data_IF_512221814572
#
_entry.id   IF_512221814572
#
_cell.length_a   1.000
_cell.length_b   1.000
_cell.length_c   1.000
_cell.angle_alpha   90.00
_cell.angle_beta   90.00
_cell.angle_gamma   90.00
#
_symmetry.space_group_name_H-M   'P 1'
#
loop_
_entity.id
_entity.type
_entity.pdbx_description
1 polymer ?
#
# COMPACT_ATOMS: atom_id res chain seq x y z
N UNK A 1 -30.22 -15.96 -0.25
CA UNK A 1 -29.43 -14.73 -0.43
C UNK A 1 -28.01 -14.48 0.26
N UNK A 2 -27.22 -15.33 0.98
CA UNK A 2 -26.56 -15.06 2.19
C UNK A 2 -24.69 -15.13 1.55
N UNK A 3 -24.57 -15.92 0.75
CA UNK A 3 -23.37 -15.81 0.19
C UNK A 3 -22.62 -14.25 -0.03
N UNK A 4 -22.85 -13.82 -1.11
CA UNK A 4 -21.98 -12.39 -1.65
C UNK A 4 -21.65 -11.76 -0.12
N UNK A 5 -22.86 -11.51 0.22
CA UNK A 5 -22.53 -10.74 1.56
C UNK A 5 -21.92 -10.73 2.51
N UNK A 6 -21.63 -12.05 3.17
CA UNK A 6 -21.08 -11.86 3.90
C UNK A 6 -19.10 -12.65 3.70
N UNK A 7 -18.89 -13.03 2.58
CA UNK A 7 -17.65 -12.83 1.81
C UNK A 7 -17.47 -11.45 2.24
N UNK A 8 -18.05 -10.43 1.63
CA UNK A 8 -17.79 -8.71 1.85
C UNK A 8 -17.36 -7.94 3.00
N UNK A 9 -18.41 -8.75 4.00
CA UNK A 9 -18.23 -7.96 5.55
C UNK A 9 -17.15 -8.75 6.26
N UNK A 10 -16.51 -9.92 5.43
CA UNK A 10 -15.11 -10.68 6.18
C UNK A 10 -14.33 -9.71 5.65
N UNK A 11 -14.24 -9.61 4.27
CA UNK A 11 -12.82 -8.56 3.60
C UNK A 11 -13.11 -7.16 4.51
N UNK A 12 -13.82 -6.74 4.35
CA UNK A 12 -14.15 -5.28 5.01
C UNK A 12 -13.92 -4.66 6.19
N UNK A 13 -14.00 -6.06 7.29
CA UNK A 13 -13.89 -6.42 8.61
C UNK A 13 -12.03 -6.33 8.54
N UNK A 14 -11.90 -7.04 7.44
CA UNK A 14 -9.92 -7.07 7.52
C UNK A 14 -9.27 -6.48 7.00
N UNK A 15 -9.96 -5.59 6.47
CA UNK A 15 -9.12 -4.07 5.81
C UNK A 15 -9.12 -3.42 6.95
N UNK A 16 -10.21 -3.13 7.85
CA UNK A 16 -10.00 -2.52 8.81
C UNK A 16 -9.13 -3.01 9.93
N UNK A 17 -9.32 -4.11 10.00
CA UNK A 17 -8.17 -4.39 12.10
C UNK A 17 -7.08 -4.80 11.04
N UNK A 18 -6.96 -5.44 9.85
CA UNK A 18 -5.63 -5.73 9.76
C UNK A 18 -4.47 -3.76 9.25
N UNK A 19 -5.42 -2.87 9.09
CA UNK A 19 -4.41 -2.27 9.03
C UNK A 19 -4.40 -1.37 10.09
N UNK A 20 -5.25 -1.33 11.00
CA UNK A 20 -5.37 -0.65 12.50
C UNK A 20 -4.81 -1.25 13.71
N UNK A 21 -4.61 -2.68 13.58
CA UNK A 21 -3.99 -3.53 14.33
C UNK A 21 -3.31 -4.21 14.26
N UNK A 22 -3.04 -4.88 13.11
CA UNK A 22 -1.98 -5.57 12.04
C UNK A 22 -2.73 -6.73 12.50
N UNK A 23 -1.87 -7.79 11.31
CA UNK A 23 -2.23 -8.94 10.98
C UNK A 23 -2.31 -10.02 11.89
N UNK A 24 -0.86 -10.07 13.03
CA UNK A 24 -0.60 -10.84 13.93
C UNK A 24 -1.55 -11.00 14.75
N UNK A 25 -1.85 -9.40 15.16
CA UNK A 25 -2.72 -9.67 16.46
C UNK A 25 -4.48 -9.74 16.37
N UNK A 26 -4.86 -9.82 14.59
CA UNK A 26 -5.78 -10.06 14.24
C UNK A 26 -6.48 -11.49 14.54
N UNK A 27 -7.03 -12.47 15.13
CA UNK A 27 -7.18 -13.32 14.93
C UNK A 27 -8.62 -14.03 14.46
N UNK A 28 -8.65 -15.21 13.70
CA UNK A 28 -10.04 -15.91 13.15
C UNK A 28 -11.21 -15.07 13.52
N UNK A 29 -11.23 -15.91 15.06
CA UNK A 29 -12.67 -15.42 15.86
C UNK A 29 -12.92 -14.13 16.03
N UNK A 30 -11.81 -13.41 16.13
CA UNK A 30 -12.07 -11.87 16.15
C UNK A 30 -13.21 -11.45 14.75
N UNK A 31 -11.82 -11.98 13.72
CA UNK A 31 -12.73 -11.45 12.15
C UNK A 31 -14.26 -12.09 11.73
N UNK A 32 -14.44 -12.97 12.57
CA UNK A 32 -15.88 -13.65 12.65
C UNK A 32 -16.82 -12.85 13.33
N UNK A 33 -16.84 -12.50 14.37
CA UNK A 33 -17.61 -11.44 15.36
C UNK A 33 -17.27 -10.50 14.66
N UNK A 34 -16.37 -9.52 14.18
CA UNK A 34 -16.80 -8.27 13.89
C UNK A 34 -17.88 -7.95 12.49
N UNK A 35 -17.38 -9.61 11.66
CA UNK A 35 -17.91 -9.52 10.18
C UNK A 35 -19.56 -9.94 10.75
N UNK A 36 -20.24 -10.49 11.82
CA UNK A 36 -21.00 -10.91 12.31
C UNK A 36 -21.06 -12.26 11.35
N UNK A 37 -20.67 -12.97 11.20
CA UNK A 37 -20.35 -14.53 10.43
C UNK A 37 -19.68 -15.62 11.57
N UNK A 38 -20.26 -16.62 11.38
CA UNK A 38 -19.55 -18.06 12.26
C UNK A 38 -18.29 -18.11 11.73
N UNK A 39 -17.24 -18.83 12.26
CA UNK A 39 -15.82 -19.03 12.19
C UNK A 39 -16.36 -20.33 10.93
N UNK A 40 -17.56 -21.14 10.79
CA UNK A 40 -17.51 -22.15 9.75
C UNK A 40 -17.79 -20.97 8.34
N UNK A 41 -19.01 -20.00 8.44
CA UNK A 41 -18.72 -19.17 7.20
C UNK A 41 -17.64 -18.66 7.16
N UNK A 42 -16.89 -18.22 7.73
CA UNK A 42 -15.58 -17.70 7.29
C UNK A 42 -14.62 -18.46 6.55
N UNK A 43 -14.57 -19.90 6.99
CA UNK A 43 -13.56 -20.84 6.39
C UNK A 43 -14.73 -21.17 5.01
N UNK A 44 -15.57 -21.19 5.11
CA UNK A 44 -16.56 -21.91 3.90
C UNK A 44 -16.04 -20.56 2.47
N UNK A 45 -15.62 -19.34 3.13
CA UNK A 45 -15.27 -18.25 2.35
C UNK A 45 -13.70 -18.03 1.92
N UNK A 46 -13.14 -18.46 2.61
CA UNK A 46 -12.00 -18.11 2.96
C UNK A 46 -10.90 -19.15 4.01
N UNK A 47 -10.38 -20.47 3.03
CA UNK A 47 -9.82 -21.78 4.01
C UNK A 47 -8.77 -21.43 4.48
N UNK A 48 -8.39 -20.24 4.78
CA UNK A 48 -7.24 -19.63 5.95
C UNK A 48 -7.24 -18.66 6.49
N UNK A 49 -6.71 -17.85 7.40
CA UNK A 49 -6.43 -16.74 7.65
C UNK A 49 -5.46 -16.14 6.59
N UNK A 50 -4.47 -17.04 5.95
CA UNK A 50 -3.38 -16.32 4.88
C UNK A 50 -4.40 -16.07 3.85
N UNK A 51 -5.47 -16.60 3.38
CA UNK A 51 -6.26 -16.47 2.35
C UNK A 51 -6.99 -15.34 2.44
N UNK A 52 -7.87 -14.53 3.44
CA UNK A 52 -7.61 -13.16 3.89
C UNK A 52 -7.00 -12.03 3.55
N UNK A 53 -6.07 -12.86 4.04
CA UNK A 53 -4.67 -11.55 3.95
C UNK A 53 -4.09 -11.06 2.71
N UNK A 54 -4.43 -12.39 1.95
CA UNK A 54 -4.00 -12.46 0.26
C UNK A 54 -5.25 -11.29 -0.44
N UNK A 55 -6.41 -11.33 -0.47
CA UNK A 55 -7.18 -11.03 -0.01
C UNK A 55 -7.19 -9.46 -0.14
N UNK A 56 -7.33 -9.59 1.34
CA UNK A 56 -7.14 -7.80 1.40
C UNK A 56 -6.30 -7.36 0.17
N UNK A 57 -4.81 -7.35 0.65
CA UNK A 57 -3.32 -7.30 -0.03
C UNK A 57 -3.92 -6.62 -1.81
N UNK A 58 -5.06 -7.87 -1.88
CA UNK A 58 -5.45 -7.74 -3.56
C UNK A 58 -6.04 -6.63 -3.81
N UNK A 59 -7.16 -6.54 -2.72
CA UNK A 59 -8.35 -5.07 -2.78
C UNK A 59 -7.25 -3.90 -2.92
N UNK A 60 -6.43 -3.79 -1.59
CA UNK A 60 -5.47 -2.54 -1.39
C UNK A 60 -4.94 -2.29 -2.81
N UNK A 61 -4.39 -3.24 -3.51
CA UNK A 61 -4.05 -3.01 -4.74
C UNK A 61 -4.63 -2.39 -5.83
N UNK A 62 -5.72 -2.87 -5.48
CA UNK A 62 -6.94 -1.88 -6.90
C UNK A 62 -7.59 -0.92 -6.37
N UNK A 63 -7.77 -1.14 -5.07
CA UNK A 63 -8.58 0.44 -4.24
C UNK A 63 -8.07 1.40 -4.35
N UNK A 64 -6.78 1.56 -4.01
CA UNK A 64 -5.95 3.07 -4.18
C UNK A 64 -6.07 3.44 -5.47
N UNK A 65 -6.16 4.49 -5.55
CA UNK A 65 -5.69 5.41 -6.50
C UNK A 65 -4.29 5.55 -6.72
N UNK A 66 -3.57 4.78 -7.69
CA UNK A 66 -2.73 5.04 -7.44
C UNK A 66 -1.76 5.48 -8.56
N UNK A 67 -1.21 6.75 -8.10
CA UNK A 67 -0.33 7.98 -9.58
C UNK A 67 0.33 7.15 -10.26
N UNK A 68 1.01 5.88 -9.88
CA UNK A 68 1.99 5.40 -11.30
C UNK A 68 0.75 4.82 -11.97
N UNK A 69 -0.52 4.06 -11.53
CA UNK A 69 -0.88 3.46 -12.07
C UNK A 69 -1.57 4.05 -13.38
N UNK A 70 -2.02 3.89 -14.59
CA UNK A 70 -2.60 4.78 -16.05
C UNK A 70 -4.27 4.49 -15.44
N UNK A 71 -4.64 5.33 -14.75
CA UNK A 71 -5.90 5.73 -14.76
C UNK A 71 -6.60 7.02 -15.28
N UNK A 72 -7.98 7.58 -15.45
CA UNK A 72 -8.59 8.20 -15.85
C UNK A 72 -8.12 10.05 -15.20
N UNK A 73 -7.53 9.75 -13.96
CA UNK A 73 -6.94 11.48 -13.25
C UNK A 73 -5.34 11.56 -14.06
N UNK A 74 -4.65 9.91 -14.09
CA UNK A 74 -3.48 9.71 -14.38
C UNK A 74 -3.47 11.04 -15.69
N UNK A 75 -4.36 10.41 -16.71
CA UNK A 75 -3.98 10.86 -17.80
C UNK A 75 -4.23 12.68 -17.69
N UNK A 76 -4.68 13.17 -16.88
CA UNK A 76 -4.31 14.77 -17.04
C UNK A 76 -3.09 15.36 -16.00
N UNK A 77 -2.48 14.69 -15.44
CA UNK A 77 -1.26 14.74 -14.89
C UNK A 77 -0.19 14.94 -15.44
N UNK A 78 0.94 15.51 -15.81
CA UNK A 78 2.25 15.58 -16.00
C UNK A 78 3.01 14.03 -15.25
N UNK A 79 3.92 13.35 -15.97
CA UNK A 79 4.83 12.49 -14.97
C UNK A 79 5.52 12.96 -13.72
N UNK A 80 5.97 14.52 -13.72
CA UNK A 80 6.22 14.78 -12.45
C UNK A 80 5.26 15.19 -11.55
N UNK A 81 3.53 15.58 -11.70
CA UNK A 81 2.83 15.75 -10.69
C UNK A 81 2.34 14.49 -10.12
N UNK A 82 2.32 13.56 -11.05
CA UNK A 82 2.03 11.96 -10.82
C UNK A 82 2.98 11.55 -9.49
N UNK A 83 4.16 11.59 -9.92
CA UNK A 83 5.39 11.22 -8.57
C UNK A 83 5.24 11.87 -7.41
N UNK A 84 4.98 13.21 -7.87
CA UNK A 84 4.12 13.85 -6.43
C UNK A 84 3.59 13.95 -5.66
N UNK A 85 2.23 13.26 -6.38
CA UNK A 85 1.12 13.02 -5.56
C UNK A 85 0.85 11.81 -4.61
N UNK A 86 2.47 11.35 -4.79
CA UNK A 86 2.75 9.65 -4.16
C UNK A 86 3.23 10.31 -2.80
N UNK A 87 3.95 11.15 -2.24
CA UNK A 87 4.14 12.19 -1.23
C UNK A 87 2.76 13.22 -0.87
N UNK A 88 2.29 12.74 -0.94
CA UNK A 88 0.59 13.81 -0.55
C UNK A 88 0.47 13.43 1.14
N UNK A 89 0.44 14.20 1.95
CA UNK A 89 0.26 13.52 3.29
C UNK A 89 -1.08 13.11 3.35
N UNK A 90 -1.71 11.86 3.55
CA UNK A 90 -2.66 11.01 4.34
C UNK A 90 -3.44 12.03 5.25
N UNK A 91 -4.99 11.72 4.54
CA UNK A 91 -5.90 12.39 5.66
C UNK A 91 -5.32 11.95 7.10
N UNK A 92 -6.03 13.07 8.11
CA UNK A 92 -5.31 13.35 9.44
C UNK A 92 -6.52 12.22 9.99
N UNK A 93 -7.86 12.53 9.33
CA UNK A 93 -8.76 11.36 10.42
C UNK A 93 -8.67 9.94 10.47
N UNK A 94 -7.48 9.54 9.06
CA UNK A 94 -7.04 8.07 9.53
C UNK A 94 -5.76 7.38 10.91
N UNK A 95 -5.82 6.08 10.54
CA UNK A 95 -4.65 5.68 11.64
C UNK A 95 -3.46 5.68 10.44
N UNK A 96 -2.75 6.68 11.17
CA UNK A 96 -1.17 6.44 10.71
C UNK A 96 -0.57 5.25 10.65
N UNK A 97 -0.56 4.05 10.13
CA UNK A 97 -0.20 2.69 9.88
C UNK A 97 0.58 2.26 8.69
N UNK A 98 1.62 3.88 8.00
CA UNK A 98 2.00 3.19 7.09
C UNK A 98 1.89 2.73 5.65
N UNK A 99 2.84 1.48 5.43
CA UNK A 99 2.24 0.86 3.98
C UNK A 99 1.43 -0.25 3.86
N UNK A 100 0.64 -1.10 4.09
CA UNK A 100 0.34 -2.24 4.20
C UNK A 100 1.04 -3.47 4.09
N UNK A 101 1.13 -2.95 2.34
CA UNK A 101 2.62 -4.21 1.84
C UNK A 101 3.66 -4.19 3.03
N UNK A 102 4.68 -2.94 3.61
CA UNK A 102 5.42 -3.16 4.37
C UNK A 102 4.71 -3.97 5.78
N UNK A 103 3.82 -3.62 6.38
CA UNK A 103 3.23 -3.94 7.44
C UNK A 103 3.07 -5.43 7.07
N UNK A 104 2.91 -5.79 6.35
CA UNK A 104 2.26 -7.53 5.69
C UNK A 104 3.78 -7.88 5.87
N UNK A 105 4.80 -7.61 5.24
CA UNK A 105 5.90 -8.13 5.02
C UNK A 105 6.70 -8.43 6.67
N UNK A 106 6.55 -8.00 7.16
CA UNK A 106 6.93 -7.62 8.72
C UNK A 106 5.88 -8.35 9.48
N UNK A 107 4.70 -8.30 9.23
CA UNK A 107 4.03 -9.74 10.10
C UNK A 107 3.98 -11.03 9.30
N UNK A 108 4.31 -11.32 8.52
CA UNK A 108 3.54 -12.33 7.61
C UNK A 108 5.10 -13.44 7.08
N UNK A 109 6.83 -12.64 7.42
CA UNK A 109 7.35 -12.68 6.66
C UNK A 109 7.78 -14.70 7.02
N UNK A 110 7.61 -15.23 8.28
CA UNK A 110 7.97 -17.01 8.40
C UNK A 110 7.11 -17.38 8.49
N UNK A 111 5.44 -16.88 8.79
CA UNK A 111 4.58 -17.55 8.99
C UNK A 111 3.30 -18.11 8.22
N UNK A 112 3.62 -16.95 6.56
CA UNK A 112 2.67 -17.36 5.39
C UNK A 112 3.97 -16.71 4.23
N UNK A 113 4.35 -17.58 3.60
CA UNK A 113 5.53 -17.57 2.48
C UNK A 113 4.18 -17.03 1.07
N UNK A 114 3.27 -17.16 1.08
CA UNK A 114 2.87 -16.82 0.16
C UNK A 114 2.68 -14.78 0.48
N UNK A 115 2.26 -14.46 1.18
CA UNK A 115 2.47 -13.16 1.34
C UNK A 115 3.83 -12.77 0.87
N UNK A 116 4.73 -12.95 1.11
CA UNK A 116 5.76 -12.45 1.13
C UNK A 116 5.80 -12.11 -0.60
N UNK A 117 5.80 -13.58 -1.51
CA UNK A 117 5.87 -13.36 -2.94
C UNK A 117 4.75 -12.28 -3.36
N UNK A 118 3.26 -12.14 -2.52
CA UNK A 118 2.82 -10.89 -2.93
C UNK A 118 3.21 -9.55 -2.74
N UNK A 119 4.17 -9.37 -1.69
CA UNK A 119 4.10 -8.10 -1.58
C UNK A 119 5.46 -8.01 -2.34
N UNK A 120 6.62 -8.74 -2.23
CA UNK A 120 7.67 -8.63 -3.34
C UNK A 120 7.25 -8.40 -4.72
N UNK A 121 5.87 -9.08 -5.17
CA UNK A 121 5.65 -8.43 -6.56
C UNK A 121 5.20 -7.22 -6.60
N UNK A 122 4.41 -6.90 -5.73
CA UNK A 122 3.76 -5.66 -5.85
C UNK A 122 4.91 -4.67 -5.34
N UNK A 123 5.75 -5.10 -4.92
CA UNK A 123 7.00 -3.44 -4.54
C UNK A 123 7.88 -3.50 -5.85
N UNK A 124 7.90 -4.88 -6.48
CA UNK A 124 8.80 -4.47 -7.71
C UNK A 124 8.33 -3.83 -8.67
N UNK A 125 6.82 -3.88 -9.09
CA UNK A 125 6.10 -3.77 -9.69
C UNK A 125 5.83 -1.68 -9.61
N UNK A 126 5.75 -1.63 -8.19
CA UNK A 126 5.94 0.04 -8.02
C UNK A 126 7.20 0.56 -8.01
N UNK A 127 8.42 0.20 -8.21
CA UNK A 127 9.55 0.46 -8.64
C UNK A 127 9.90 0.41 -10.11
N UNK A 128 9.01 -0.35 -10.93
CA UNK A 128 8.78 -0.44 -11.94
C UNK A 128 8.13 1.08 -12.56
N UNK A 129 7.15 1.36 -11.96
CA UNK A 129 6.72 1.79 -12.37
C UNK A 129 7.05 3.87 -12.29
N UNK A 130 7.81 3.77 -11.11
CA UNK A 130 8.40 5.18 -10.33
C UNK A 130 9.65 4.95 -11.78
N UNK A 131 10.54 4.38 -12.27
CA UNK A 131 11.18 4.15 -13.27
C UNK A 131 10.43 4.81 -14.60
N UNK A 132 9.26 4.37 -14.84
CA UNK A 132 8.90 4.35 -15.98
C UNK A 132 8.44 5.78 -16.16
N UNK A 133 7.92 6.21 -15.12
CA UNK A 133 7.42 8.05 -14.52
C UNK A 133 8.66 9.07 -14.65
N UNK A 134 9.71 8.25 -13.60
CA UNK A 134 11.14 8.73 -14.40
C UNK A 134 11.89 9.38 -15.53
N UNK A 135 11.45 8.21 -16.39
CA UNK A 135 11.92 7.57 -17.82
C UNK A 135 10.49 9.21 -18.76
N UNK A 136 9.49 9.45 -18.35
CA UNK A 136 9.09 9.99 -19.18
C UNK A 136 8.84 11.46 -18.34
N UNK A 137 9.02 11.53 -17.34
CA UNK A 137 9.35 13.43 -16.97
C UNK A 137 11.12 13.12 -17.74
N UNK A 138 11.82 12.65 -18.35
CA UNK A 138 12.65 13.17 -18.87
C UNK A 138 13.90 12.83 -18.27
N UNK A 139 14.30 12.11 -16.84
CA UNK A 139 15.45 11.85 -16.22
C UNK A 139 16.79 11.19 -17.04
N UNK A 140 17.70 11.97 -16.51
CA UNK A 140 19.08 11.39 -17.24
C UNK A 140 19.45 10.00 -16.67
N UNK A 141 18.86 9.31 -15.51
CA UNK A 141 19.31 8.09 -15.01
C UNK A 141 17.66 7.93 -14.20
N UNK A 142 16.51 7.17 -15.40
CA UNK A 142 15.07 7.06 -14.66
C UNK A 142 15.59 5.99 -13.52
N UNK A 143 16.51 5.01 -14.05
CA UNK A 143 16.39 3.96 -12.78
C UNK A 143 17.02 4.39 -11.16
N UNK A 144 18.00 5.19 -11.41
CA UNK A 144 18.18 5.84 -10.20
C UNK A 144 17.56 6.40 -9.24
N UNK A 145 16.51 7.43 -10.32
CA UNK A 145 15.55 8.10 -10.30
C UNK A 145 14.30 7.01 -9.39
N UNK A 146 14.05 6.33 -9.74
CA UNK A 146 13.08 5.28 -9.16
C UNK A 146 12.83 4.77 -8.23
N UNK A 147 14.24 4.14 -8.10
CA UNK A 147 14.98 3.53 -6.62
C UNK A 147 14.79 4.83 -5.50
N UNK A 148 15.88 5.81 -6.14
CA UNK A 148 15.95 6.83 -4.18
C UNK A 148 14.04 7.16 -4.37
N UNK A 149 13.17 7.32 -5.13
CA UNK A 149 11.63 7.93 -4.57
C UNK A 149 11.39 6.84 -3.92
N UNK A 150 11.26 5.45 -4.23
CA UNK A 150 10.81 4.39 -3.82
C UNK A 150 11.46 4.39 -2.03
N UNK A 151 13.04 4.38 -2.11
CA UNK A 151 13.14 4.20 -0.96
C UNK A 151 12.95 5.78 0.13
N UNK A 152 12.72 6.86 -0.37
CA UNK A 152 11.78 7.94 -0.37
C UNK A 152 10.49 7.86 0.04
N UNK A 153 9.47 7.08 -0.14
CA UNK A 153 8.48 6.81 -0.06
C UNK A 153 8.32 5.63 1.04
N UNK A 154 9.15 4.80 1.02
CA UNK A 154 9.26 3.66 2.69
C UNK A 154 9.36 4.32 3.66
N UNK A 155 10.65 5.50 3.62
CA UNK A 155 11.25 6.19 4.12
C UNK A 155 10.00 6.89 5.30
N UNK A 156 9.47 7.45 4.69
CA UNK A 156 8.05 8.67 4.94
C UNK A 156 7.34 7.99 5.44
N UNK A 157 6.42 6.95 5.11
CA UNK A 157 5.62 6.06 5.35
C UNK A 157 6.54 5.23 6.81
N UNK A 158 7.53 5.03 6.79
CA UNK A 158 7.34 4.49 8.35
C UNK A 158 7.85 4.98 9.52
N UNK A 159 8.84 6.69 8.63
CA UNK A 159 9.07 7.61 9.90
C UNK A 159 7.71 8.51 10.17
N UNK A 160 6.66 8.60 9.52
CA UNK A 160 5.13 9.00 9.86
C UNK A 160 4.53 8.03 11.24
N UNK A 161 4.30 7.20 10.71
CA UNK A 161 4.04 5.95 11.55
C UNK A 161 4.60 6.15 13.16
N UNK A 162 6.02 6.42 12.94
CA UNK A 162 7.33 6.02 14.37
C UNK A 162 6.75 7.05 15.12
N UNK A 163 6.45 8.24 14.93
CA UNK A 163 7.14 9.62 15.00
C UNK A 163 5.31 10.21 15.40
N UNK A 164 4.19 9.52 14.93
CA UNK A 164 3.47 9.93 14.71
C UNK A 164 2.70 11.46 14.59
N UNK A 165 4.24 11.75 13.29
CA UNK A 165 4.12 12.52 12.88
C UNK A 165 3.53 13.01 10.85
N UNK A 166 2.69 13.41 10.71
CA UNK A 166 2.49 13.70 8.97
C UNK A 166 3.38 14.70 8.26
N UNK A 167 4.34 15.58 9.26
CA UNK A 167 5.06 16.09 8.69
C UNK A 167 6.55 15.56 7.98
N UNK A 168 6.39 14.17 8.33
CA UNK A 168 7.59 13.22 7.21
C UNK A 168 7.16 13.27 5.99
N UNK A 169 5.96 13.64 5.46
CA UNK A 169 5.14 13.52 3.78
C UNK A 169 5.55 14.36 3.62
N UNK A 170 5.57 15.50 4.42
CA UNK A 170 5.85 17.23 3.48
C UNK A 170 7.67 17.25 3.43
N UNK A 171 8.28 16.77 4.28
CA UNK A 171 9.95 16.14 3.75
C UNK A 171 10.33 15.79 2.83
N UNK A 172 9.08 14.92 2.56
CA UNK A 172 10.03 13.80 1.59
C UNK A 172 8.84 13.98 0.12
N UNK A 173 8.13 14.87 0.37
CA UNK A 173 7.55 15.65 -0.83
C UNK A 173 8.40 17.06 -1.20
N UNK A 174 9.16 17.62 -0.33
CA UNK A 174 10.44 18.43 -1.10
C UNK A 174 11.86 17.90 -1.13
N UNK A 175 11.68 16.55 -0.69
CA UNK A 175 13.11 15.73 -1.36
C UNK A 175 12.82 15.32 -2.30
N UNK A 176 11.60 14.33 -2.71
CA UNK A 176 11.18 14.27 -3.93
C UNK A 176 11.83 15.19 -5.15
N UNK A 177 10.89 16.57 -5.30
CA UNK A 177 11.02 17.56 -5.49
C UNK A 177 12.66 17.79 -6.11
N UNK A 178 13.40 18.03 -5.02
CA UNK A 178 14.93 18.03 -5.63
C UNK A 178 15.31 16.78 -6.41
N UNK A 179 15.27 15.26 -6.39
CA UNK A 179 15.50 14.68 -6.95
C UNK A 179 15.36 15.08 -8.28
N UNK A 180 14.08 15.01 -8.74
CA UNK A 180 12.99 15.33 -9.63
C UNK A 180 13.92 16.00 -10.80
N UNK A 181 13.86 17.35 -10.09
CA UNK A 181 14.57 18.36 -10.50
C UNK A 181 16.08 18.00 -10.89
N UNK A 182 16.91 17.39 -10.49
CA UNK A 182 18.22 17.56 -10.57
C UNK A 182 18.53 16.46 -11.14
N UNK A 183 17.37 15.27 -11.33
CA UNK A 183 17.36 14.12 -12.56
C UNK A 183 17.06 15.04 -13.83
N UNK A 184 16.31 15.79 -14.05
CA UNK A 184 16.00 16.22 -15.58
C UNK A 184 16.36 17.51 -15.72
N UNK A 185 17.77 18.13 -14.77
CA UNK A 185 18.54 19.06 -15.48
C UNK A 185 17.83 20.40 -15.41
N UNK A 186 16.77 20.44 -13.89
CA UNK A 186 16.13 21.77 -13.61
C UNK A 186 16.88 22.59 -12.86
#
# INVERSE_FOLDING_TARGET
MTGRGARQRILNTAIDLFYREGINATGVERLASEASVSKRTLYQHFPSKTAVVEEYLRFIQQAVDDPIRPGPEAATRTPRERILALFETPSPDGPMRGCPFHNAAVEAADAMPEIHDIVHEHKRNYIKGLIKLGRQAGAANPTLLGNQLALLYEGAAALSTSLDDPACWTHARKAATTLIDLAVGQ
#
